data_IF_113911667344
#
_entry.id   IF_113911667344
#
_cell.length_a   1.000
_cell.length_b   1.000
_cell.length_c   1.000
_cell.angle_alpha   90.00
_cell.angle_beta   90.00
_cell.angle_gamma   90.00
#
_symmetry.space_group_name_H-M   'P 1'
#
loop_
_entity.id
_entity.type
_entity.pdbx_description
1 polymer ?
#
# COMPACT_ATOMS: atom_id res chain seq x y z
N UNK A 1 -29.59 -64.43 2.62
CA UNK A 1 -28.55 -63.74 3.23
C UNK A 1 -28.02 -62.74 2.15
N UNK A 2 -28.04 -61.00 2.23
CA UNK A 2 -27.93 -60.21 1.34
C UNK A 2 -28.73 -59.53 0.59
N UNK A 3 -29.70 -58.30 0.66
CA UNK A 3 -29.99 -57.64 -0.62
C UNK A 3 -28.94 -56.97 -1.31
N UNK A 4 -29.90 -56.65 -2.55
CA UNK A 4 -29.18 -55.76 -3.23
C UNK A 4 -29.07 -54.63 -2.71
N UNK A 5 -27.97 -54.10 -2.79
CA UNK A 5 -27.14 -52.61 -2.50
C UNK A 5 -28.12 -51.65 -3.46
N UNK A 6 -28.67 -50.08 -2.94
CA UNK A 6 -29.43 -49.32 -4.14
C UNK A 6 -28.19 -48.60 -4.99
N UNK A 7 -29.02 -47.80 -5.60
CA UNK A 7 -28.69 -47.04 -6.62
C UNK A 7 -27.88 -45.37 -6.08
N UNK A 8 -27.70 -45.03 -6.68
CA UNK A 8 -26.95 -43.75 -6.75
C UNK A 8 -27.81 -42.91 -6.66
N UNK A 9 -27.82 -41.81 -5.51
CA UNK A 9 -28.81 -40.78 -6.02
C UNK A 9 -28.59 -39.65 -6.57
N UNK A 10 -29.85 -39.37 -7.61
CA UNK A 10 -29.85 -37.92 -8.42
C UNK A 10 -29.28 -36.65 -7.71
N UNK A 11 -28.31 -36.34 -8.94
CA UNK A 11 -27.80 -35.06 -8.71
C UNK A 11 -28.49 -33.73 -8.73
N UNK A 12 -28.75 -32.99 -7.27
CA UNK A 12 -29.43 -31.89 -6.82
C UNK A 12 -29.15 -30.55 -8.04
N UNK A 13 -29.95 -30.69 -8.99
CA UNK A 13 -29.86 -28.96 -10.02
C UNK A 13 -29.76 -27.84 -9.13
N UNK A 14 -28.95 -26.95 -9.88
CA UNK A 14 -28.61 -25.86 -8.96
C UNK A 14 -29.54 -24.88 -9.53
N UNK A 15 -30.74 -25.45 -9.70
CA UNK A 15 -31.68 -24.11 -10.13
C UNK A 15 -32.98 -24.23 -9.09
N UNK A 16 -32.66 -25.26 -8.31
CA UNK A 16 -33.44 -24.96 -6.96
C UNK A 16 -33.05 -24.15 -5.43
N UNK A 17 -31.75 -23.73 -5.82
CA UNK A 17 -31.96 -22.66 -4.69
C UNK A 17 -32.27 -21.08 -5.22
N UNK A 18 -32.30 -21.24 -6.19
CA UNK A 18 -32.67 -19.82 -6.20
C UNK A 18 -34.34 -18.97 -6.20
N UNK A 19 -34.92 -20.39 -4.98
CA UNK A 19 -36.43 -19.86 -5.08
C UNK A 19 -36.90 -20.17 -3.41
N UNK A 20 -35.64 -20.00 -2.54
CA UNK A 20 -36.21 -19.89 -1.30
C UNK A 20 -35.42 -18.90 -0.24
N UNK A 21 -35.25 -17.81 -0.66
CA UNK A 21 -34.84 -16.65 0.12
C UNK A 21 -35.54 -15.51 -0.31
N UNK A 22 -37.20 -15.48 -0.62
CA UNK A 22 -38.23 -14.63 -0.35
C UNK A 22 -39.31 -14.18 0.21
N UNK A 23 -38.61 -14.52 1.56
CA UNK A 23 -39.62 -14.27 2.96
C UNK A 23 -38.77 -13.79 3.93
N UNK A 24 -38.98 -12.38 3.81
CA UNK A 24 -38.36 -11.41 5.50
C UNK A 24 -37.79 -10.59 4.76
N UNK A 25 -38.17 -9.11 4.68
CA UNK A 25 -38.01 -7.99 4.82
C UNK A 25 -38.89 -6.83 4.25
N UNK A 26 -39.90 -6.95 5.53
CA UNK A 26 -40.81 -5.75 5.32
C UNK A 26 -41.14 -5.14 6.39
N UNK A 27 -40.48 -4.78 7.61
CA UNK A 27 -41.47 -4.08 8.52
C UNK A 27 -40.08 -3.19 9.04
N UNK A 28 -40.34 -1.55 8.66
CA UNK A 28 -40.11 -0.68 8.99
C UNK A 28 -39.14 -0.08 10.22
N UNK A 29 -37.78 0.23 10.33
CA UNK A 29 -37.40 1.03 11.74
C UNK A 29 -36.33 2.23 11.22
N UNK A 30 -37.00 3.13 10.52
CA UNK A 30 -36.27 4.40 10.22
C UNK A 30 -35.41 4.95 11.53
N UNK A 31 -34.47 4.24 11.97
CA UNK A 31 -33.64 4.94 13.32
C UNK A 31 -32.26 4.32 13.30
N UNK A 32 -31.19 3.92 12.64
CA UNK A 32 -29.81 3.64 12.98
C UNK A 32 -28.80 3.65 11.50
N UNK A 33 -29.25 4.76 11.00
CA UNK A 33 -28.61 4.43 9.69
C UNK A 33 -27.61 5.48 8.99
N UNK A 34 -27.51 7.13 10.22
CA UNK A 34 -26.33 7.64 10.13
C UNK A 34 -24.89 7.82 10.59
N UNK A 35 -25.15 7.20 11.45
CA UNK A 35 -23.71 6.36 12.04
C UNK A 35 -23.02 5.58 11.08
N UNK A 36 -23.42 4.85 10.49
CA UNK A 36 -22.50 3.98 9.53
C UNK A 36 -22.07 4.05 8.08
N UNK A 37 -22.67 5.55 7.55
CA UNK A 37 -22.19 6.41 6.71
C UNK A 37 -21.42 7.54 6.86
N UNK A 38 -21.27 8.24 8.20
CA UNK A 38 -20.41 9.25 8.78
C UNK A 38 -19.04 8.38 9.12
N UNK A 39 -19.19 6.74 9.81
CA UNK A 39 -18.05 6.44 10.28
C UNK A 39 -17.38 5.92 9.20
N UNK A 40 -18.19 5.66 7.83
CA UNK A 40 -17.58 4.70 6.67
C UNK A 40 -16.66 6.27 5.33
N UNK A 41 -17.15 7.15 5.99
CA UNK A 41 -16.51 8.25 5.31
C UNK A 41 -15.51 8.66 6.16
N UNK A 42 -15.68 8.91 7.55
CA UNK A 42 -14.41 8.94 8.04
C UNK A 42 -13.00 7.93 7.88
N UNK A 43 -13.62 6.79 8.24
CA UNK A 43 -12.48 6.37 8.08
C UNK A 43 -11.89 6.46 6.37
N UNK A 44 -12.72 6.72 5.31
CA UNK A 44 -12.21 6.93 4.21
C UNK A 44 -11.37 8.02 3.57
N UNK A 45 -11.57 8.97 4.62
CA UNK A 45 -11.17 10.56 4.80
C UNK A 45 -9.66 10.03 5.37
N UNK A 46 -9.53 9.30 7.00
CA UNK A 46 -8.55 9.01 7.43
C UNK A 46 -7.60 8.07 6.72
N UNK A 47 -8.01 7.03 5.70
CA UNK A 47 -7.33 6.79 4.89
C UNK A 47 -6.55 7.08 3.82
N UNK A 48 -7.16 8.42 3.99
CA UNK A 48 -6.65 9.33 2.45
C UNK A 48 -5.95 9.90 3.07
N UNK A 49 -5.54 10.73 4.46
CA UNK A 49 -4.42 11.25 4.99
C UNK A 49 -3.56 10.69 5.22
N UNK A 50 -3.40 9.57 5.58
CA UNK A 50 -2.43 8.40 6.21
C UNK A 50 -1.88 8.36 4.33
N UNK A 51 -2.52 8.26 3.23
CA UNK A 51 -1.88 7.82 2.28
C UNK A 51 -1.16 9.22 1.99
N UNK A 52 -1.90 10.13 2.00
CA UNK A 52 -0.72 11.62 1.74
C UNK A 52 0.39 11.35 3.04
N UNK A 53 0.50 11.24 3.98
CA UNK A 53 1.88 10.98 4.58
C UNK A 53 2.78 10.04 3.90
N UNK A 54 2.23 8.89 3.33
CA UNK A 54 3.25 7.66 2.78
C UNK A 54 3.72 8.67 1.02
N UNK A 55 3.06 9.51 0.78
CA UNK A 55 3.42 10.24 -0.27
C UNK A 55 4.75 11.17 0.23
N UNK A 56 4.91 11.85 1.48
CA UNK A 56 5.92 12.20 2.02
C UNK A 56 7.18 11.69 2.39
N UNK A 57 6.81 10.35 3.05
CA UNK A 57 8.05 9.05 3.47
C UNK A 57 8.40 8.85 1.82
N UNK A 58 7.91 8.68 0.73
CA UNK A 58 8.49 8.49 -0.36
C UNK A 58 9.49 9.49 -0.96
N UNK A 59 8.93 10.63 -0.87
CA UNK A 59 9.62 12.12 -1.28
C UNK A 59 10.67 12.33 -0.45
N UNK A 60 11.01 11.86 0.18
CA UNK A 60 12.43 11.50 1.34
C UNK A 60 13.01 11.05 0.73
N UNK A 61 12.65 9.29 0.26
CA UNK A 61 13.26 8.91 -0.13
C UNK A 61 13.83 9.47 -1.57
N UNK A 62 13.35 10.11 -2.21
CA UNK A 62 14.22 10.48 -3.70
C UNK A 62 14.79 11.67 -3.71
N UNK A 63 14.65 12.41 -2.16
CA UNK A 63 15.17 13.77 -1.81
C UNK A 63 16.74 13.06 -0.98
N UNK A 64 16.58 11.85 -0.87
CA UNK A 64 18.16 11.08 0.07
C UNK A 64 18.81 10.27 -1.18
N UNK A 65 18.66 9.76 -2.17
CA UNK A 65 19.47 9.50 -3.87
C UNK A 65 19.74 10.68 -3.96
N UNK A 66 18.94 12.11 -4.75
CA UNK A 66 19.45 13.73 -4.80
C UNK A 66 20.72 13.49 -3.53
N UNK A 67 20.93 13.42 -2.28
CA UNK A 67 21.67 13.72 -1.86
C UNK A 67 22.68 13.22 -1.49
N UNK A 68 22.64 11.85 -1.66
CA UNK A 68 23.58 10.82 -1.93
C UNK A 68 24.25 10.89 -3.05
N UNK A 69 23.80 11.31 -3.87
CA UNK A 69 24.54 11.38 -5.63
C UNK A 69 25.43 13.29 -5.17
N UNK A 70 24.76 14.22 -4.59
CA UNK A 70 25.75 15.12 -4.19
C UNK A 70 27.02 14.64 -3.80
N UNK A 71 26.99 14.06 -2.22
CA UNK A 71 27.77 13.70 -1.76
C UNK A 71 29.03 12.66 -2.49
N UNK A 72 28.60 11.96 -3.37
CA UNK A 72 29.07 10.71 -4.33
C UNK A 72 28.78 10.81 -5.68
N UNK A 73 29.09 10.93 -6.73
CA UNK A 73 28.90 11.08 -7.93
C UNK A 73 29.23 9.60 -8.54
N UNK A 74 29.91 9.29 -7.60
CA UNK A 74 30.38 7.65 -8.50
C UNK A 74 28.73 6.85 -8.06
N UNK A 75 28.21 6.42 -6.81
CA UNK A 75 27.57 6.05 -5.82
C UNK A 75 25.84 6.53 -6.77
N UNK A 76 25.94 7.86 -7.41
CA UNK A 76 25.08 8.19 -8.36
C UNK A 76 24.58 7.69 -9.26
N UNK A 77 26.18 7.25 -10.31
CA UNK A 77 26.03 6.32 -11.22
C UNK A 77 25.55 5.21 -11.14
N UNK A 78 26.03 4.17 -10.20
CA UNK A 78 25.49 3.03 -9.73
C UNK A 78 23.82 2.98 -9.46
N UNK A 79 22.86 3.75 -8.90
CA UNK A 79 22.25 3.89 -8.18
C UNK A 79 20.84 4.45 -9.27
N UNK A 80 21.65 5.10 -10.19
CA UNK A 80 20.71 6.04 -11.07
C UNK A 80 18.98 5.16 -11.42
N UNK A 81 19.50 3.82 -11.94
CA UNK A 81 18.21 3.49 -12.26
C UNK A 81 16.86 3.06 -11.18
N UNK A 82 17.76 2.70 -9.71
CA UNK A 82 16.94 3.35 -8.35
C UNK A 82 16.13 4.11 -8.09
N UNK A 83 16.64 5.40 -8.10
CA UNK A 83 16.48 6.45 -8.24
C UNK A 83 15.15 7.28 -9.28
N UNK A 84 15.80 6.58 -10.22
CA UNK A 84 14.44 6.65 -11.39
C UNK A 84 13.32 5.71 -10.97
N UNK A 85 13.40 4.15 -10.17
CA UNK A 85 12.21 4.12 -9.96
C UNK A 85 11.69 4.30 -8.59
N UNK A 86 12.09 4.82 -7.98
CA UNK A 86 12.18 5.62 -6.29
C UNK A 86 10.78 7.16 -7.02
N UNK A 87 11.22 7.97 -8.18
CA UNK A 87 10.81 8.81 -8.84
C UNK A 87 8.83 7.95 -9.61
N UNK A 88 9.64 6.73 -9.88
CA UNK A 88 8.05 6.56 -10.63
C UNK A 88 7.01 5.66 -9.83
N UNK A 89 7.61 4.97 -8.34
CA UNK A 89 6.66 4.74 -7.06
C UNK A 89 6.51 6.18 -6.61
N UNK A 90 6.68 6.88 -6.49
CA UNK A 90 6.05 8.66 -6.03
C UNK A 90 4.90 8.77 -6.94
N UNK A 91 5.52 9.16 -8.04
CA UNK A 91 4.46 9.23 -9.28
C UNK A 91 3.34 8.43 -9.33
N UNK A 92 3.10 6.97 -9.04
CA UNK A 92 2.07 6.33 -8.44
C UNK A 92 1.34 6.34 -7.14
N UNK A 93 1.96 6.51 -5.82
CA UNK A 93 1.54 7.28 -4.83
C UNK A 93 0.58 8.82 -5.27
N UNK A 94 1.26 9.26 -5.86
CA UNK A 94 0.63 11.27 -5.78
C UNK A 94 -0.66 10.73 -6.77
N UNK A 95 -1.22 9.77 -7.56
CA UNK A 95 -1.93 9.67 -8.86
C UNK A 95 -3.03 8.56 -7.87
N UNK A 96 -2.66 7.93 -6.75
CA UNK A 96 -3.48 7.15 -6.03
C UNK A 96 -4.06 8.40 -4.59
N UNK A 97 -3.39 9.54 -4.35
CA UNK A 97 -3.83 10.49 -3.32
C UNK A 97 -4.07 11.80 -4.39
N UNK A 98 -5.02 11.73 -4.44
CA UNK A 98 -5.83 13.17 -5.65
C UNK A 98 -6.45 13.73 -4.39
N UNK A 99 -5.89 14.71 -4.32
CA UNK A 99 -6.28 15.61 -2.61
C UNK A 99 -4.76 16.34 -1.93
N UNK A 100 -3.93 15.21 -1.87
CA UNK A 100 -2.83 15.59 -1.44
C UNK A 100 -2.26 17.06 -1.83
N UNK A 101 -2.24 17.85 -1.16
CA UNK A 101 -1.62 19.36 -1.34
C UNK A 101 -0.23 19.31 -0.81
N UNK A 102 0.76 19.44 -1.73
CA UNK A 102 2.16 19.19 -1.84
C UNK A 102 2.54 20.21 -0.34
N UNK A 103 2.62 19.29 0.70
CA UNK A 103 3.38 20.06 1.60
C UNK A 103 5.02 19.67 1.65
N UNK A 104 5.69 20.53 1.11
CA UNK A 104 7.06 20.43 0.96
C UNK A 104 7.73 19.11 1.94
N UNK A 105 8.11 18.58 1.56
CA UNK A 105 8.39 16.81 2.06
C UNK A 105 9.68 17.41 3.20
N UNK A 106 9.39 16.93 4.31
CA UNK A 106 10.81 16.72 4.63
C UNK A 106 12.38 16.42 4.85
N UNK A 107 13.08 17.50 3.96
CA UNK A 107 14.65 17.37 3.35
C UNK A 107 15.04 15.94 4.29
N UNK A 108 15.64 15.25 3.84
CA UNK A 108 16.59 14.44 3.90
C UNK A 108 17.42 15.42 4.42
N UNK A 109 18.09 14.65 5.60
CA UNK A 109 19.03 14.87 6.19
C UNK A 109 20.80 15.00 5.62
N UNK A 110 21.44 15.99 5.38
CA UNK A 110 22.52 15.84 4.79
C UNK A 110 23.23 14.15 4.81
N UNK A 111 23.54 13.86 3.52
CA UNK A 111 24.08 12.92 3.01
C UNK A 111 25.83 13.07 4.02
N UNK A 112 26.64 11.95 4.53
CA UNK A 112 27.86 12.28 5.06
C UNK A 112 28.54 11.96 3.63
N UNK A 113 29.76 12.35 3.96
CA UNK A 113 30.70 12.32 2.73
C UNK A 113 30.83 10.52 1.98
N UNK A 114 31.41 10.00 0.88
CA UNK A 114 31.59 8.71 0.58
C UNK A 114 33.18 8.91 1.56
N UNK A 115 33.11 7.31 2.51
CA UNK A 115 32.23 6.44 1.77
C UNK A 115 30.59 5.88 2.79
N UNK A 116 30.41 6.70 3.51
CA UNK A 116 29.68 6.34 4.19
C UNK A 116 28.17 6.43 3.35
N UNK A 117 28.33 7.18 2.41
CA UNK A 117 26.86 7.41 1.57
C UNK A 117 25.95 6.31 1.42
N UNK A 118 26.81 5.33 1.01
CA UNK A 118 25.80 4.41 0.83
C UNK A 118 25.10 3.84 1.83
N UNK A 119 26.10 3.72 2.92
CA UNK A 119 25.41 2.94 4.18
C UNK A 119 24.10 3.96 4.94
N UNK A 120 24.59 4.98 4.86
CA UNK A 120 23.40 6.03 5.01
C UNK A 120 21.99 5.97 4.04
N UNK A 121 22.30 6.14 2.72
CA UNK A 121 21.49 6.11 2.07
C UNK A 121 20.35 4.78 2.21
N UNK A 122 21.00 3.62 2.50
CA UNK A 122 20.14 2.28 2.41
C UNK A 122 19.63 2.08 4.17
N UNK A 123 20.20 3.06 4.63
CA UNK A 123 19.26 3.24 6.02
C UNK A 123 17.83 4.23 5.88
N UNK A 124 18.03 5.52 4.74
CA UNK A 124 16.73 6.03 4.59
C UNK A 124 15.83 4.61 3.49
N UNK A 125 16.30 4.28 2.60
CA UNK A 125 15.44 3.34 2.20
C UNK A 125 15.10 2.33 2.79
N UNK A 126 15.27 1.36 3.76
CA UNK A 126 15.03 0.42 4.66
C UNK A 126 14.07 1.35 6.03
N UNK A 127 14.14 2.76 6.23
CA UNK A 127 13.38 2.96 7.16
C UNK A 127 11.78 3.14 6.15
N UNK A 128 11.79 3.92 4.84
CA UNK A 128 10.62 3.87 4.17
C UNK A 128 10.01 2.74 4.16
N UNK A 129 11.00 1.94 3.11
CA UNK A 129 10.43 0.35 3.83
C UNK A 129 9.34 0.04 4.50
N UNK A 130 9.83 0.15 5.98
CA UNK A 130 9.14 -0.23 6.87
C UNK A 130 8.08 0.71 7.06
N UNK A 131 8.32 1.54 6.96
CA UNK A 131 7.02 3.02 7.06
C UNK A 131 6.00 2.39 6.33
N UNK A 132 6.08 2.20 4.84
CA UNK A 132 4.86 1.70 4.21
C UNK A 132 4.22 0.37 4.57
N UNK A 133 5.36 -0.42 5.18
CA UNK A 133 4.57 -1.39 5.69
C UNK A 133 3.73 -2.03 6.33
N UNK A 134 4.44 -0.43 7.49
CA UNK A 134 3.37 -0.36 8.61
C UNK A 134 2.30 0.24 8.19
N UNK A 135 2.17 1.33 7.50
CA UNK A 135 0.83 2.40 6.91
C UNK A 135 0.01 1.07 5.59
N UNK A 136 0.35 0.03 5.23
CA UNK A 136 -0.16 -1.47 4.77
C UNK A 136 -1.43 -1.70 5.63
N UNK A 137 -0.97 -2.07 6.74
CA UNK A 137 -1.91 -2.52 7.57
C UNK A 137 -3.30 -1.91 8.11
N UNK A 138 -3.23 -0.29 7.71
CA UNK A 138 -4.38 0.36 8.24
C UNK A 138 -5.25 0.64 7.19
N UNK A 139 -4.65 0.13 5.64
CA UNK A 139 -5.63 0.49 4.40
C UNK A 139 -5.99 -0.83 3.73
N UNK A 140 -7.24 -0.47 2.90
CA UNK A 140 -7.54 -1.81 2.37
C UNK A 140 -7.51 -1.49 1.06
N UNK A 141 -8.45 -2.59 -0.22
CA UNK A 141 -8.16 -3.06 -1.17
C UNK A 141 -6.64 -2.46 -2.47
N UNK A 142 -6.79 -1.86 -3.22
CA UNK A 142 -6.14 -0.86 -4.26
C UNK A 142 -4.67 -0.62 -3.41
N UNK A 143 -5.22 0.43 -2.07
CA UNK A 143 -4.57 1.67 -1.52
C UNK A 143 -3.12 0.17 -0.42
N UNK A 144 -3.60 -0.56 0.02
CA UNK A 144 -2.73 -1.53 0.54
C UNK A 144 -2.32 -2.39 -0.27
N UNK A 145 -2.45 -2.48 -1.49
CA UNK A 145 -1.63 -3.37 -2.38
C UNK A 145 -0.60 -2.38 -3.03
N UNK A 146 -0.55 -1.29 -3.27
CA UNK A 146 0.12 -0.38 -3.54
C UNK A 146 1.25 0.15 -2.94
N UNK A 147 0.74 0.56 -1.32
CA UNK A 147 1.58 0.54 -0.40
C UNK A 147 2.59 -1.03 -0.40
N UNK A 148 2.35 -1.72 -0.14
CA UNK A 148 2.65 -3.49 -0.06
C UNK A 148 3.78 -3.53 -0.76
N UNK A 149 3.27 -3.28 -2.07
CA UNK A 149 4.27 -3.66 -3.47
C UNK A 149 5.77 -2.28 -3.17
N UNK A 150 5.11 -1.27 -2.85
CA UNK A 150 5.97 -0.12 -2.52
C UNK A 150 7.52 -0.87 -1.64
N UNK A 151 6.77 -1.25 -0.54
CA UNK A 151 7.37 -1.55 0.67
C UNK A 151 8.37 -2.89 0.04
N UNK A 152 8.07 -3.53 -0.46
CA UNK A 152 8.53 -5.10 -0.95
C UNK A 152 9.41 -4.42 -2.09
N UNK A 153 9.48 -3.29 -2.87
CA UNK A 153 10.19 -3.15 -3.95
C UNK A 153 11.43 -2.34 -3.31
N UNK A 154 11.09 -0.83 -2.09
CA UNK A 154 12.02 -0.87 -1.62
C UNK A 154 13.05 -1.62 -0.42
N UNK A 155 12.38 -2.69 -0.11
CA UNK A 155 13.26 -4.16 0.44
C UNK A 155 14.21 -4.79 -0.30
N UNK A 156 13.91 -4.45 -1.90
CA UNK A 156 14.84 -5.17 -2.79
C UNK A 156 15.93 -4.74 -2.99
N UNK A 157 15.56 -2.96 -3.24
CA UNK A 157 16.93 -1.85 -3.17
C UNK A 157 17.46 -2.02 -2.49
N UNK A 158 17.13 -2.13 -0.93
CA UNK A 158 18.37 -2.26 0.15
C UNK A 158 19.31 -3.73 0.39
N UNK A 159 18.56 -4.59 -0.38
CA UNK A 159 19.41 -5.89 -0.09
C UNK A 159 20.52 -5.22 -1.67
N UNK A 160 19.88 -5.08 -2.26
CA UNK A 160 21.24 -4.14 -3.34
C UNK A 160 22.06 -3.29 -3.15
N UNK A 161 21.71 -2.62 -2.30
CA UNK A 161 22.49 -1.37 -1.59
C UNK A 161 23.33 -2.38 -0.74
N UNK A 162 23.24 -3.55 0.00
CA UNK A 162 23.64 -4.52 1.03
C UNK A 162 25.18 -4.68 0.68
#
# INVERSE_FOLDING_TARGET
MSPPLPSCPPGFSRRTLLAASAAGLAVLATGCTSSSADEREKVTSRQADELSAQVAVQEAVVSAFVAAGAADPALAAEVADLAAQADEQLARLRAAAPGSSSSAPPAAGDAPPAPETRAWLRTQVATAAASHAAACVDQSGARAALLGSIAAGLAGQDGRLA
#
